data_IF_403591945458
#
_entry.id   IF_403591945458
#
_cell.length_a   1.000
_cell.length_b   1.000
_cell.length_c   1.000
_cell.angle_alpha   90.00
_cell.angle_beta   90.00
_cell.angle_gamma   90.00
#
_symmetry.space_group_name_H-M   'P 1'
#
loop_
_entity.id
_entity.type
_entity.pdbx_description
1 polymer ?
#
# COMPACT_ATOMS: atom_id res chain seq x y z
N UNK A 1 -39.21 -1.02 0.12
CA UNK A 1 -38.62 0.39 0.07
C UNK A 1 -37.43 0.48 0.92
N UNK A 2 -36.11 -0.53 0.47
CA UNK A 2 -35.01 -0.20 1.25
C UNK A 2 -33.72 0.62 0.99
N UNK A 3 -33.56 1.70 1.64
CA UNK A 3 -32.69 2.92 1.39
C UNK A 3 -31.77 1.95 1.62
N UNK A 4 -30.79 1.36 0.65
CA UNK A 4 -29.55 1.28 0.45
C UNK A 4 -28.46 2.44 0.58
N UNK A 5 -28.17 2.51 1.83
CA UNK A 5 -27.02 3.99 1.55
C UNK A 5 -26.12 3.43 2.03
N UNK A 6 -25.34 3.02 0.73
CA UNK A 6 -24.02 2.60 0.60
C UNK A 6 -23.00 3.49 0.92
N UNK A 7 -22.76 3.77 2.52
CA UNK A 7 -22.30 4.27 3.00
C UNK A 7 -20.57 4.20 2.56
N UNK A 8 -19.95 4.99 1.90
CA UNK A 8 -18.00 4.82 1.07
C UNK A 8 -17.58 4.09 3.00
N UNK A 9 -16.68 3.62 2.50
CA UNK A 9 -15.82 3.19 3.67
C UNK A 9 -14.97 4.21 3.95
N UNK A 10 -15.20 4.61 5.45
CA UNK A 10 -14.13 5.30 5.77
C UNK A 10 -12.80 5.82 5.36
N UNK A 11 -12.51 6.85 4.44
CA UNK A 11 -11.24 6.45 4.60
C UNK A 11 -10.47 6.34 5.55
N UNK A 12 -9.14 5.37 6.41
CA UNK A 12 -8.71 5.64 7.18
C UNK A 12 -8.49 6.89 7.80
N UNK A 13 -8.33 7.15 8.89
CA UNK A 13 -8.71 8.67 9.37
C UNK A 13 -7.18 9.72 8.93
N UNK A 14 -6.97 10.87 8.73
CA UNK A 14 -5.39 11.95 8.71
C UNK A 14 -4.64 11.42 10.37
N UNK A 15 -3.61 11.09 9.97
CA UNK A 15 -2.17 10.43 10.79
C UNK A 15 -2.00 12.21 11.98
N UNK A 16 -1.64 11.48 13.28
CA UNK A 16 -1.19 12.41 14.12
C UNK A 16 -0.33 12.85 14.01
N UNK A 17 1.23 12.17 13.33
CA UNK A 17 2.68 12.30 13.39
C UNK A 17 3.37 11.51 12.24
N UNK A 18 2.45 11.69 10.90
CA UNK A 18 2.70 11.06 9.98
C UNK A 18 3.00 12.02 9.03
N UNK A 19 3.33 11.47 7.35
CA UNK A 19 3.29 12.83 6.55
C UNK A 19 1.75 13.21 6.22
N UNK A 20 1.10 14.14 5.66
CA UNK A 20 -0.36 15.04 5.65
C UNK A 20 -0.52 13.89 4.82
N UNK A 21 -1.91 13.14 4.48
CA UNK A 21 -2.79 12.83 3.96
C UNK A 21 -2.06 11.31 3.16
N UNK A 22 -1.08 10.89 4.00
CA UNK A 22 -0.99 9.43 3.97
C UNK A 22 -1.64 9.03 4.41
N UNK A 23 -1.54 7.26 4.76
CA UNK A 23 -2.51 6.35 5.39
C UNK A 23 -1.50 5.88 6.07
N UNK A 24 -2.05 5.68 7.29
CA UNK A 24 -0.91 4.41 8.36
C UNK A 24 -1.06 2.96 8.40
N UNK A 25 0.13 2.48 7.62
CA UNK A 25 0.52 1.17 7.61
C UNK A 25 1.22 0.07 8.44
N UNK A 26 1.34 1.25 9.40
CA UNK A 26 2.55 0.64 10.52
C UNK A 26 2.15 -0.61 11.34
N UNK A 27 0.82 -1.22 11.31
CA UNK A 27 0.60 -2.62 12.22
C UNK A 27 1.22 -3.28 10.96
N UNK A 28 0.21 -3.54 9.66
CA UNK A 28 0.82 -4.55 9.03
C UNK A 28 2.54 -5.03 8.54
N UNK A 29 2.72 -3.44 8.39
CA UNK A 29 4.58 -3.38 8.52
C UNK A 29 5.10 -3.94 9.33
N UNK A 30 5.00 -3.81 10.80
CA UNK A 30 5.10 -4.23 11.65
C UNK A 30 5.68 -5.87 11.80
N UNK A 31 4.86 -6.64 11.52
CA UNK A 31 4.19 -7.83 11.27
C UNK A 31 4.53 -8.59 9.88
N UNK A 32 5.21 -7.25 8.70
CA UNK A 32 6.45 -8.01 7.73
C UNK A 32 7.72 -7.57 7.88
N UNK A 33 7.80 -6.85 9.15
CA UNK A 33 9.57 -7.10 9.58
C UNK A 33 9.76 -6.07 9.71
N UNK A 34 9.14 -4.62 9.52
CA UNK A 34 9.70 -3.15 9.77
C UNK A 34 9.52 -3.41 11.07
N UNK A 35 10.04 -2.35 11.75
CA UNK A 35 10.58 -1.46 13.10
C UNK A 35 10.20 -0.03 13.04
N UNK A 36 9.86 1.13 12.05
CA UNK A 36 9.74 2.14 11.99
C UNK A 36 8.39 2.34 11.25
N UNK A 37 7.72 3.49 12.00
CA UNK A 37 6.33 3.89 11.86
C UNK A 37 6.12 4.03 9.88
N UNK A 38 5.31 3.23 9.24
CA UNK A 38 5.40 3.22 7.96
C UNK A 38 4.09 3.91 7.31
N UNK A 39 4.18 4.41 6.59
CA UNK A 39 3.35 5.12 5.71
C UNK A 39 3.13 5.01 4.04
N UNK A 40 1.51 4.90 3.93
CA UNK A 40 1.28 4.71 2.43
C UNK A 40 0.68 5.80 1.48
N UNK A 41 1.20 6.74 0.27
CA UNK A 41 0.76 7.61 -0.22
C UNK A 41 -0.42 7.39 -1.15
N UNK A 42 -1.65 8.42 -0.97
CA UNK A 42 -2.69 7.84 -2.08
C UNK A 42 -2.75 7.50 -3.18
N UNK A 43 -1.84 7.40 -4.07
CA UNK A 43 -1.43 7.16 -5.20
C UNK A 43 -0.99 5.45 -4.93
N UNK A 44 -0.53 5.24 -4.06
CA UNK A 44 -0.60 4.00 -3.58
C UNK A 44 -1.87 2.89 -3.41
N UNK A 45 -2.34 3.45 -2.18
CA UNK A 45 -3.55 3.52 -1.71
C UNK A 45 -4.66 3.21 -3.13
N UNK A 46 -4.69 3.96 -4.43
CA UNK A 46 -5.76 4.09 -5.50
C UNK A 46 -5.03 2.91 -5.96
N UNK A 47 -3.81 2.66 -6.18
CA UNK A 47 -3.46 1.26 -7.20
C UNK A 47 -3.92 -0.14 -6.36
N UNK A 48 -4.22 -0.20 -4.96
CA UNK A 48 -4.44 -1.31 -4.71
C UNK A 48 -5.88 -1.48 -3.84
N UNK A 49 -6.38 -0.17 -3.65
CA UNK A 49 -7.81 -0.19 -3.35
C UNK A 49 -9.44 -0.57 -3.89
N UNK A 50 -8.97 -1.50 -4.67
CA UNK A 50 -10.14 -2.29 -5.49
C UNK A 50 -11.53 -2.46 -4.38
N UNK A 51 -12.42 -2.68 -5.06
CA UNK A 51 -13.65 -3.36 -4.29
C UNK A 51 -13.21 -4.93 -5.28
N UNK A 52 -13.42 -5.52 -3.57
CA UNK A 52 -13.43 -7.04 -3.55
C UNK A 52 -14.59 -7.91 -3.71
N UNK A 53 -15.51 -7.18 -3.49
CA UNK A 53 -16.80 -7.70 -3.97
C UNK A 53 -17.38 -7.76 -5.53
N UNK A 54 -16.82 -6.87 -6.56
CA UNK A 54 -17.24 -6.63 -7.64
C UNK A 54 -15.48 -7.49 -8.54
N UNK A 55 -14.64 -7.74 -7.88
CA UNK A 55 -13.33 -8.55 -8.30
C UNK A 55 -13.35 -10.56 -7.71
N UNK A 56 -14.07 -10.62 -6.69
CA UNK A 56 -14.66 -12.06 -6.36
C UNK A 56 -15.85 -12.22 -7.66
N UNK A 57 -16.70 -11.76 -7.67
CA UNK A 57 -17.30 -12.02 -9.40
C UNK A 57 -17.07 -12.43 -10.19
N UNK A 58 -15.76 -11.48 -10.45
CA UNK A 58 -15.21 -11.66 -12.09
C UNK A 58 -14.04 -12.75 -12.02
N UNK A 59 -13.46 -12.90 -10.95
CA UNK A 59 -11.89 -13.53 -10.93
C UNK A 59 -11.73 -14.92 -10.49
N UNK A 60 -12.68 -15.13 -9.52
CA UNK A 60 -12.73 -16.50 -8.35
C UNK A 60 -11.98 -15.96 -7.60
N UNK A 61 -11.83 -15.58 -6.47
CA UNK A 61 -11.17 -14.99 -5.64
C UNK A 61 -9.99 -15.77 -4.84
N UNK A 62 -8.50 -15.71 -5.71
CA UNK A 62 -7.26 -16.25 -5.08
C UNK A 62 -6.27 -15.07 -5.03
N UNK A 63 -6.53 -14.06 -5.52
CA UNK A 63 -6.09 -12.57 -4.63
C UNK A 63 -6.57 -12.29 -3.58
N UNK A 64 -6.01 -11.73 -2.59
CA UNK A 64 -6.49 -11.25 -1.20
C UNK A 64 -7.35 -10.12 -1.36
N UNK A 65 -7.44 -9.66 0.01
CA UNK A 65 -8.28 -8.47 0.20
C UNK A 65 -7.05 -7.22 0.33
N UNK A 66 -7.53 -5.78 0.31
CA UNK A 66 -6.97 -4.78 -0.06
C UNK A 66 -5.86 -5.16 1.50
N UNK A 67 -5.85 -5.53 2.85
CA UNK A 67 -4.58 -6.06 3.58
C UNK A 67 -3.93 -6.92 2.69
N UNK A 68 -4.18 -8.22 1.97
CA UNK A 68 -2.83 -9.39 1.53
C UNK A 68 -2.65 -8.35 0.07
N UNK A 69 -3.11 -7.39 -0.66
CA UNK A 69 -2.36 -6.79 -1.51
C UNK A 69 -0.97 -5.71 -0.78
N UNK A 70 -1.68 -4.94 0.41
CA UNK A 70 -0.63 -4.22 1.25
C UNK A 70 0.70 -5.01 1.64
N UNK A 71 0.58 -6.04 2.42
CA UNK A 71 0.79 -7.16 2.82
C UNK A 71 1.68 -7.83 1.60
N UNK A 72 1.46 -7.84 0.15
CA UNK A 72 2.39 -8.17 -1.08
C UNK A 72 3.58 -7.40 -1.07
N UNK A 73 3.10 -6.17 -0.92
CA UNK A 73 3.50 -4.81 -1.18
C UNK A 73 5.04 -4.43 -0.12
N UNK A 74 4.69 -4.58 0.89
CA UNK A 74 5.41 -4.17 2.23
C UNK A 74 6.26 -5.60 2.38
N UNK A 75 6.13 -6.93 1.93
CA UNK A 75 7.42 -8.03 1.44
C UNK A 75 7.89 -7.58 0.47
N UNK A 76 7.55 -7.51 -0.90
CA UNK A 76 8.39 -7.04 -1.50
C UNK A 76 9.62 -5.40 -1.09
N UNK A 77 9.26 -4.42 -0.65
CA UNK A 77 9.99 -3.04 -0.02
C UNK A 77 10.95 -3.98 0.84
N UNK A 78 10.51 -4.98 2.19
CA UNK A 78 11.19 -5.61 3.14
C UNK A 78 12.67 -6.15 1.88
N UNK A 79 12.24 -6.41 0.81
CA UNK A 79 13.28 -7.17 0.19
C UNK A 79 14.13 -6.25 -0.51
N UNK A 80 13.74 -5.33 -0.85
CA UNK A 80 14.31 -3.44 -1.39
C UNK A 80 15.23 -3.27 -0.34
N UNK A 81 14.80 -3.18 1.09
CA UNK A 81 15.39 -2.26 1.44
C UNK A 81 16.70 -3.21 2.15
N UNK A 82 16.70 -4.86 1.88
CA UNK A 82 17.76 -5.44 2.81
C UNK A 82 18.86 -5.75 1.51
N UNK A 83 18.24 -5.06 -0.11
CA UNK A 83 19.07 -5.46 -0.86
C UNK A 83 19.82 -3.92 -1.26
N UNK A 84 19.67 -3.19 -0.39
CA UNK A 84 19.91 -1.89 -0.50
C UNK A 84 20.40 -0.76 1.12
N UNK A 85 21.03 -1.17 2.10
CA UNK A 85 20.75 -1.69 3.68
C UNK A 85 21.57 0.11 3.71
N UNK A 86 21.97 0.44 2.76
CA UNK A 86 22.84 2.14 3.01
C UNK A 86 21.93 3.09 2.49
N UNK A 87 21.37 3.04 1.74
CA UNK A 87 20.48 3.53 0.47
C UNK A 87 19.23 4.24 1.52
N UNK A 88 18.99 5.75 1.30
CA UNK A 88 17.65 6.19 2.33
C UNK A 88 16.43 6.42 1.27
N UNK A 89 16.36 5.26 -0.22
CA UNK A 89 15.42 5.19 -0.60
C UNK A 89 15.85 3.75 -1.45
N UNK A 90 14.85 3.23 -2.06
CA UNK A 90 14.81 1.83 -2.77
C UNK A 90 13.52 1.62 -3.89
N UNK A 91 13.83 1.72 -5.51
CA UNK A 91 12.39 1.47 -6.03
C UNK A 91 12.85 -0.25 -6.22
N UNK A 92 11.15 -0.88 -6.06
CA UNK A 92 10.83 -1.91 -6.43
C UNK A 92 9.61 -2.29 -7.21
N UNK A 93 9.78 -3.42 -7.54
CA UNK A 93 8.57 -4.00 -8.32
C UNK A 93 7.72 -4.84 -7.57
N UNK A 94 6.29 -4.71 -7.46
CA UNK A 94 5.50 -5.63 -7.31
C UNK A 94 4.54 -6.04 -8.15
N UNK A 95 4.36 -7.16 -8.10
CA UNK A 95 2.94 -8.09 -9.09
C UNK A 95 1.62 -7.82 -8.59
N UNK A 96 1.11 -7.58 -9.53
CA UNK A 96 -0.41 -7.00 -8.83
C UNK A 96 -1.47 -7.55 -9.52
N UNK A 97 -2.67 -8.46 -9.81
CA UNK A 97 -3.41 -8.62 -10.65
C UNK A 97 -4.62 -7.24 -10.45
N UNK A 98 -4.76 -6.12 -12.07
CA UNK A 98 -5.21 -5.27 -12.11
C UNK A 98 -6.93 -5.69 -11.81
N UNK A 99 -7.76 -4.51 -11.35
CA UNK A 99 -9.10 -4.49 -11.29
C UNK A 99 -9.59 -4.60 -12.82
N UNK A 100 -8.77 -3.88 -13.74
CA UNK A 100 -9.12 -4.20 -15.51
C UNK A 100 -9.39 -5.14 -15.98
N UNK A 101 -10.11 -5.29 -16.60
CA UNK A 101 -10.43 -6.21 -17.75
C UNK A 101 -10.86 -8.09 -17.05
N UNK A 102 -11.23 -9.01 -17.61
CA UNK A 102 -11.72 -10.51 -17.36
C UNK A 102 -10.31 -11.34 -16.94
N UNK A 103 -9.19 -10.74 -17.53
CA UNK A 103 -8.34 -11.38 -17.44
C UNK A 103 -7.45 -11.34 -15.55
N UNK A 104 -6.89 -12.76 -15.55
CA UNK A 104 -5.87 -12.63 -14.36
C UNK A 104 -4.66 -12.06 -14.60
N UNK A 105 -4.37 -11.65 -15.99
CA UNK A 105 -3.04 -11.45 -15.68
C UNK A 105 -2.49 -10.58 -14.76
N UNK A 106 -1.52 -10.86 -14.23
CA UNK A 106 -0.91 -9.96 -13.05
C UNK A 106 0.19 -8.57 -14.01
N UNK A 107 -0.05 -7.59 -13.94
CA UNK A 107 0.51 -6.58 -14.12
C UNK A 107 2.07 -6.10 -13.08
N UNK A 108 2.63 -5.50 -13.81
CA UNK A 108 4.14 -5.24 -12.41
C UNK A 108 4.13 -3.65 -12.20
N UNK A 109 3.51 -3.26 -10.98
CA UNK A 109 3.54 -2.22 -10.79
C UNK A 109 4.42 -1.56 -10.23
N UNK A 110 5.38 -0.28 -9.93
CA UNK A 110 6.39 0.13 -9.48
C UNK A 110 5.90 1.34 -8.41
N UNK A 111 6.93 0.75 -7.25
CA UNK A 111 6.74 1.89 -6.02
C UNK A 111 8.22 2.04 -5.54
N UNK A 112 8.61 2.88 -4.52
CA UNK A 112 9.57 3.75 -4.20
C UNK A 112 8.85 3.74 -2.36
N UNK A 113 10.59 2.71 -1.63
CA UNK A 113 9.90 2.98 -0.38
C UNK A 113 11.21 4.12 0.03
N UNK A 114 10.91 4.86 0.77
CA UNK A 114 12.08 6.03 1.66
C UNK A 114 12.06 6.21 3.16
N UNK A 115 13.14 6.07 3.55
CA UNK A 115 13.06 6.69 4.98
C UNK A 115 13.31 8.08 4.91
N UNK A 116 12.81 8.82 6.09
CA UNK A 116 12.51 10.12 6.09
C UNK A 116 12.50 10.89 7.26
N UNK A 117 12.66 11.92 7.79
CA UNK A 117 12.31 12.26 9.17
C UNK A 117 10.98 13.35 9.47
N UNK A 118 10.22 12.39 10.73
CA UNK A 118 8.79 13.31 10.93
C UNK A 118 8.87 14.53 11.16
N UNK A 119 7.70 15.24 11.49
CA UNK A 119 7.81 16.42 12.13
C UNK A 119 8.19 16.60 13.33
N UNK A 120 7.63 15.65 14.02
CA UNK A 120 8.29 14.94 15.16
C UNK A 120 9.77 14.70 15.72
N UNK A 121 10.84 14.79 14.20
CA UNK A 121 12.06 14.10 14.53
C UNK A 121 12.81 12.80 14.00
N UNK A 122 11.21 11.95 14.47
CA UNK A 122 11.62 10.60 14.76
C UNK A 122 11.79 10.25 13.15
N UNK A 123 12.39 8.48 12.94
CA UNK A 123 12.26 8.15 11.48
C UNK A 123 11.19 7.56 11.19
N UNK A 124 10.79 7.79 10.16
CA UNK A 124 9.92 6.96 9.47
C UNK A 124 9.87 6.33 7.88
N UNK A 125 8.85 5.61 7.70
CA UNK A 125 8.95 4.82 6.28
C UNK A 125 7.76 5.32 5.78
N UNK A 126 8.18 6.09 4.38
CA UNK A 126 6.96 6.18 3.40
C UNK A 126 7.00 5.50 2.09
N UNK A 127 6.13 4.60 1.43
CA UNK A 127 6.03 3.86 0.37
C UNK A 127 5.03 4.65 -0.47
N UNK A 128 5.29 5.36 -1.59
CA UNK A 128 4.73 6.11 -2.72
C UNK A 128 5.19 5.23 -4.45
N UNK A 129 4.74 5.99 -5.06
CA UNK A 129 4.73 5.66 -6.50
C UNK A 129 5.70 6.23 -7.03
N UNK A 130 6.82 6.18 -7.84
CA UNK A 130 8.06 6.27 -8.31
C UNK A 130 7.94 7.16 -8.84
N UNK A 131 6.74 8.44 -9.30
CA UNK A 131 6.61 9.65 -9.98
C UNK A 131 6.35 10.34 -8.96
N UNK A 132 5.49 9.98 -7.77
CA UNK A 132 5.14 10.95 -6.79
C UNK A 132 6.91 11.31 -6.53
N UNK A 133 6.79 12.89 -6.12
CA UNK A 133 8.11 13.21 -5.76
C UNK A 133 8.16 13.49 -3.98
#
# INVERSE_FOLDING_TARGET
>A
MHTDTHRPAAAPFPLVDGPAGYFDISEPALDAGFRLPTYMSPGVYQILAWDDALDCARKHCYEETLDGRIWSVLWMAVLAVQKYPHEESAIFSCRIIPQRGSSRQSETERFRIRCDIARSGEPILTITTPWED
#
